data_IF_023948977961
#
_entry.id   IF_023948977961
#
_cell.length_a   1.000
_cell.length_b   1.000
_cell.length_c   1.000
_cell.angle_alpha   90.00
_cell.angle_beta   90.00
_cell.angle_gamma   90.00
#
_symmetry.space_group_name_H-M   'P 1'
#
loop_
_entity.id
_entity.type
_entity.pdbx_description
1 polymer ?
#
# COMPACT_ATOMS: atom_id res chain seq x y z
N UNK A 1 3.78 -13.82 24.79
CA UNK A 1 3.55 -14.66 24.21
C UNK A 1 2.07 -15.23 23.88
N UNK A 2 1.29 -15.08 24.61
CA UNK A 2 -0.37 -15.47 24.94
C UNK A 2 -1.16 -14.51 23.50
N UNK A 3 -0.44 -13.92 23.28
CA UNK A 3 -1.13 -12.37 22.33
C UNK A 3 -0.52 -12.45 20.58
N UNK A 4 0.51 -12.52 20.71
CA UNK A 4 0.82 -13.20 19.57
C UNK A 4 0.31 -14.51 19.05
N UNK A 5 -0.03 -15.62 19.91
CA UNK A 5 -0.85 -16.50 19.56
C UNK A 5 -1.90 -16.34 19.06
N UNK A 6 -2.50 -15.03 20.34
CA UNK A 6 -3.68 -15.52 19.76
C UNK A 6 -4.33 -14.61 17.95
N UNK A 7 -3.28 -13.70 17.84
CA UNK A 7 -2.95 -12.30 16.44
C UNK A 7 -2.48 -13.86 15.61
N UNK A 8 -1.89 -15.14 15.52
CA UNK A 8 -1.61 -15.64 14.64
C UNK A 8 -3.34 -16.95 14.28
N UNK A 9 -3.62 -17.21 15.61
CA UNK A 9 -5.24 -17.76 15.16
C UNK A 9 -6.10 -17.31 14.76
N UNK A 10 -6.21 -15.72 15.13
CA UNK A 10 -7.19 -15.33 14.70
C UNK A 10 -7.08 -15.01 13.03
N UNK A 11 -5.83 -14.58 12.43
CA UNK A 11 -5.14 -14.22 11.29
C UNK A 11 -5.27 -15.63 10.73
N UNK A 12 -5.06 -16.54 11.10
CA UNK A 12 -5.52 -17.97 9.99
C UNK A 12 -7.25 -18.09 10.01
N UNK A 13 -7.83 -18.20 11.27
CA UNK A 13 -9.50 -17.88 11.04
C UNK A 13 -10.18 -17.12 9.85
N UNK A 14 -9.37 -15.87 10.03
CA UNK A 14 -10.27 -14.89 9.13
C UNK A 14 -9.28 -15.50 7.56
N UNK A 15 -8.43 -16.08 7.51
CA UNK A 15 -7.91 -16.08 6.20
C UNK A 15 -8.83 -17.51 5.44
N UNK A 16 -9.37 -18.48 6.14
CA UNK A 16 -9.78 -19.94 6.28
C UNK A 16 -11.74 -18.97 5.58
N UNK A 17 -12.09 -18.42 6.61
CA UNK A 17 -13.37 -17.27 6.26
C UNK A 17 -13.39 -16.43 4.69
N UNK A 18 -12.19 -15.86 4.71
CA UNK A 18 -12.30 -15.34 3.47
C UNK A 18 -11.39 -15.50 2.59
N UNK A 19 -11.59 -16.86 2.81
CA UNK A 19 -10.77 -18.15 1.12
C UNK A 19 -9.54 -17.31 0.67
N UNK A 20 -8.95 -16.39 1.53
CA UNK A 20 -7.59 -15.80 1.18
C UNK A 20 -6.46 -16.50 -0.15
N UNK A 21 -6.37 -17.85 0.17
CA UNK A 21 -5.72 -18.39 -0.43
C UNK A 21 -6.08 -18.87 -2.23
N UNK A 22 -7.09 -18.67 -1.62
CA UNK A 22 -8.31 -18.99 -3.41
C UNK A 22 -8.35 -17.81 -4.19
N UNK A 23 -8.38 -16.65 -3.31
CA UNK A 23 -8.08 -15.48 -4.00
C UNK A 23 -6.99 -14.90 -5.51
N UNK A 24 -5.74 -15.62 -4.53
CA UNK A 24 -4.61 -15.28 -5.65
C UNK A 24 -5.09 -16.11 -6.99
N UNK A 25 -5.54 -17.32 -6.83
CA UNK A 25 -5.82 -17.92 -8.21
C UNK A 25 -7.51 -17.81 -9.31
N UNK A 26 -8.36 -17.43 -8.24
CA UNK A 26 -9.46 -17.67 -8.93
C UNK A 26 -10.09 -15.93 -8.70
N UNK A 27 -9.57 -15.10 -8.07
CA UNK A 27 -9.99 -13.77 -8.26
C UNK A 27 -9.83 -13.41 -9.55
N UNK A 28 -11.00 -12.47 -10.65
CA UNK A 28 -10.48 -11.72 -11.08
C UNK A 28 -10.77 -10.31 -11.09
N UNK A 29 -10.63 -9.29 -11.64
CA UNK A 29 -10.74 -8.25 -11.53
C UNK A 29 -10.53 -6.60 -13.15
N UNK A 30 -11.14 -7.62 -14.11
CA UNK A 30 -11.54 -6.89 -15.14
C UNK A 30 -12.17 -5.72 -15.22
N UNK A 31 -12.47 -4.81 -14.42
CA UNK A 31 -12.74 -3.45 -14.36
C UNK A 31 -11.76 -2.25 -13.76
N UNK A 32 -10.51 -3.18 -13.44
CA UNK A 32 -9.42 -2.67 -12.72
C UNK A 32 -8.77 -1.36 -13.48
N UNK A 33 -8.72 -1.32 -15.03
CA UNK A 33 -8.90 -0.09 -15.52
C UNK A 33 -9.41 1.12 -15.62
N UNK A 34 -10.96 0.85 -15.05
CA UNK A 34 -11.67 1.72 -15.40
C UNK A 34 -11.92 2.18 -13.86
N UNK A 35 -11.52 1.20 -12.59
CA UNK A 35 -11.45 1.95 -10.99
C UNK A 35 -10.05 2.90 -11.53
N UNK A 36 -9.08 2.58 -12.22
CA UNK A 36 -7.77 3.02 -11.78
C UNK A 36 -7.91 4.79 -12.70
N UNK A 37 -9.02 5.11 -12.77
CA UNK A 37 -9.43 6.29 -13.84
C UNK A 37 -10.34 7.27 -12.45
N UNK A 38 -10.72 6.71 -11.66
CA UNK A 38 -11.38 7.37 -10.13
C UNK A 38 -10.15 7.12 -8.96
N UNK A 39 -9.77 5.50 -8.71
CA UNK A 39 -8.93 5.38 -7.95
C UNK A 39 -7.50 4.66 -7.99
N UNK A 40 -7.17 5.83 -8.21
CA UNK A 40 -5.56 5.12 -9.31
C UNK A 40 -4.70 4.46 -7.75
N UNK A 41 -4.37 2.94 -7.75
CA UNK A 41 -3.49 2.66 -6.91
C UNK A 41 -2.64 1.66 -7.51
N UNK A 42 -1.23 1.62 -7.41
CA UNK A 42 -0.56 1.36 -7.85
C UNK A 42 1.07 1.40 -6.77
N UNK A 43 1.80 -0.13 -7.12
CA UNK A 43 3.24 0.10 -6.65
C UNK A 43 4.66 0.93 -7.78
N UNK A 44 5.60 1.33 -7.00
CA UNK A 44 6.36 1.81 -8.08
C UNK A 44 7.58 2.00 -7.69
N UNK A 45 8.82 0.69 -8.28
CA UNK A 45 9.96 1.18 -7.45
C UNK A 45 10.14 0.87 -6.05
N UNK A 46 10.66 1.63 -5.77
CA UNK A 46 11.91 1.11 -3.97
C UNK A 46 12.43 2.77 -3.52
N UNK A 47 12.20 2.71 -2.29
CA UNK A 47 12.70 3.39 -1.54
C UNK A 47 14.22 3.50 -1.14
N UNK A 48 15.06 4.60 -0.51
CA UNK A 48 16.53 4.02 -0.07
C UNK A 48 16.56 2.90 0.80
N UNK A 49 15.83 2.38 1.59
CA UNK A 49 15.92 1.19 2.51
C UNK A 49 15.46 -0.24 2.01
N UNK A 50 15.22 -0.57 0.14
CA UNK A 50 14.66 -1.16 -0.39
C UNK A 50 13.18 -1.86 -0.24
N UNK A 51 12.49 -0.55 0.22
CA UNK A 51 11.11 -1.02 0.36
C UNK A 51 10.47 -0.67 -0.88
N UNK A 52 9.44 -1.48 -1.02
CA UNK A 52 8.64 -1.24 -2.50
C UNK A 52 7.57 0.20 -2.50
N UNK A 53 7.29 0.86 -3.05
CA UNK A 53 6.72 2.39 -3.00
C UNK A 53 5.40 2.56 -3.28
N UNK A 54 4.49 2.09 -2.53
CA UNK A 54 3.18 2.08 -2.67
C UNK A 54 1.96 3.35 -2.61
N UNK A 55 1.73 3.86 -3.80
CA UNK A 55 1.04 5.47 -4.08
C UNK A 55 -0.98 4.94 -4.41
N UNK A 56 -1.42 5.44 -3.39
CA UNK A 56 -2.66 5.91 -3.66
C UNK A 56 -3.30 7.40 -3.63
N UNK A 57 -4.08 7.54 -4.48
CA UNK A 57 -4.29 8.81 -5.25
C UNK A 57 -5.88 9.17 -5.04
N UNK A 58 -6.07 9.73 -4.03
CA UNK A 58 -7.17 10.00 -3.39
C UNK A 58 -7.66 11.57 -3.64
N UNK A 59 -6.89 12.27 -4.21
CA UNK A 59 -7.22 13.21 -4.97
C UNK A 59 -8.23 13.37 -6.32
N UNK A 60 -8.15 11.78 -6.83
CA UNK A 60 -8.97 12.03 -8.24
C UNK A 60 -10.16 10.85 -7.66
N UNK A 61 -10.06 10.70 -6.40
CA UNK A 61 -11.22 9.55 -5.69
C UNK A 61 -12.90 10.30 -6.05
N UNK A 62 -13.64 9.99 -6.59
CA UNK A 62 -15.42 9.72 -7.14
C UNK A 62 -15.92 8.42 -7.09
N UNK A 63 -16.64 8.70 -5.54
CA UNK A 63 -17.00 7.31 -5.11
C UNK A 63 -18.85 7.08 -6.04
N UNK A 64 -18.88 8.51 -6.46
CA UNK A 64 -20.00 8.09 -7.18
C UNK A 64 -19.92 7.09 -8.28
N UNK A 65 -18.85 6.96 -9.25
CA UNK A 65 -17.99 6.64 -10.56
C UNK A 65 -17.46 5.56 -10.22
N UNK A 66 -16.84 5.12 -8.98
CA UNK A 66 -16.29 4.17 -8.52
C UNK A 66 -17.22 3.01 -8.40
N UNK A 67 -18.37 3.59 -7.61
CA UNK A 67 -19.64 2.68 -7.08
C UNK A 67 -20.69 2.49 -8.55
N UNK A 68 -20.28 3.06 -9.79
CA UNK A 68 -21.18 2.59 -10.78
C UNK A 68 -20.61 1.91 -11.43
N UNK A 69 -19.23 0.76 -11.39
CA UNK A 69 -18.15 0.28 -12.21
C UNK A 69 -17.54 -0.63 -10.88
N UNK A 70 -17.31 -0.50 -9.60
CA UNK A 70 -17.32 -1.89 -8.82
C UNK A 70 -17.97 -1.70 -7.37
N UNK A 71 -17.70 -2.87 -6.45
CA UNK A 71 -18.21 -3.11 -5.66
C UNK A 71 -17.14 -2.76 -4.70
N UNK A 72 -17.37 -2.37 -3.03
CA UNK A 72 -16.65 -2.46 -1.69
C UNK A 72 -16.17 -3.75 -1.31
N UNK A 73 -17.04 -4.73 -1.59
CA UNK A 73 -16.46 -6.54 -1.52
C UNK A 73 -15.78 -6.68 -2.63
N UNK A 74 -15.50 -5.99 -3.77
CA UNK A 74 -14.62 -6.51 -4.93
C UNK A 74 -13.05 -5.40 -4.81
N UNK A 75 -13.20 -4.25 -4.49
CA UNK A 75 -12.14 -3.44 -3.74
C UNK A 75 -11.52 -4.20 -2.39
N UNK A 76 -12.26 -4.80 -1.45
CA UNK A 76 -11.61 -5.59 -0.49
C UNK A 76 -10.65 -6.71 -1.25
N UNK A 77 -11.54 -7.29 -2.09
CA UNK A 77 -10.60 -8.75 -2.77
C UNK A 77 -9.53 -8.46 -3.28
N UNK A 78 -9.66 -7.26 -3.98
CA UNK A 78 -8.63 -6.59 -4.88
C UNK A 78 -7.88 -6.75 -4.20
N UNK A 79 -7.52 -5.42 -2.95
CA UNK A 79 -6.72 -5.48 -2.23
C UNK A 79 -5.71 -6.24 -1.60
N UNK A 80 -6.85 -7.49 -1.18
CA UNK A 80 -6.45 -8.88 -0.43
C UNK A 80 -5.37 -9.34 -1.66
N UNK A 81 -5.86 -9.69 -2.49
CA UNK A 81 -5.04 -10.00 -4.11
C UNK A 81 -3.89 -9.44 -4.27
N UNK A 82 -3.75 -8.12 -4.32
CA UNK A 82 -2.45 -6.74 -4.13
C UNK A 82 -1.51 -7.57 -3.01
N UNK A 83 -1.91 -7.41 -1.98
CA UNK A 83 -1.01 -7.83 -0.56
C UNK A 83 -0.55 -9.73 -0.72
N UNK A 84 -1.32 -10.24 -1.35
CA UNK A 84 -0.84 -11.39 -1.46
C UNK A 84 0.17 -12.02 -2.38
N UNK A 85 0.02 -11.25 -3.43
CA UNK A 85 0.88 -11.57 -4.49
C UNK A 85 1.92 -10.49 -4.52
N UNK A 86 1.55 -8.86 -3.63
CA UNK A 86 2.64 -8.41 -3.28
C UNK A 86 4.13 -9.43 -2.32
N UNK A 87 3.52 -9.74 -1.09
CA UNK A 87 3.93 -10.71 -0.41
C UNK A 87 5.06 -11.98 -1.33
N UNK A 88 4.00 -12.40 -1.94
CA UNK A 88 4.46 -13.92 -2.53
C UNK A 88 5.50 -13.78 -3.98
N UNK A 89 5.25 -12.85 -4.29
CA UNK A 89 5.78 -12.01 -6.14
C UNK A 89 6.67 -10.85 -6.24
N UNK A 90 6.37 -10.17 -5.21
CA UNK A 90 7.17 -8.70 -4.84
C UNK A 90 8.42 -8.43 -4.27
N UNK A 91 7.97 -9.06 -2.63
CA UNK A 91 9.21 -8.82 -1.95
C UNK A 91 10.61 -9.47 -2.36
N UNK A 92 11.67 -8.95 -2.37
CA UNK A 92 12.63 -9.70 -2.73
C UNK A 92 12.97 -10.49 -1.23
N UNK A 93 13.35 -11.96 -2.00
CA UNK A 93 13.57 -13.38 -1.11
C UNK A 93 14.61 -12.70 0.14
N UNK A 94 15.63 -11.65 0.19
CA UNK A 94 16.44 -11.24 0.95
C UNK A 94 15.63 -10.59 1.89
N UNK A 95 14.20 -9.72 1.52
CA UNK A 95 13.72 -8.83 2.38
C UNK A 95 13.15 -9.90 3.39
N UNK A 96 11.84 -10.93 2.69
CA UNK A 96 11.00 -11.92 3.20
C UNK A 96 12.19 -12.71 3.72
N UNK A 97 13.48 -13.17 3.70
CA UNK A 97 14.06 -13.80 4.82
C UNK A 97 14.80 -12.83 6.17
N UNK A 98 15.08 -11.61 5.62
CA UNK A 98 16.06 -10.80 7.14
C UNK A 98 14.44 -10.40 8.13
N UNK A 99 13.32 -9.66 7.31
CA UNK A 99 12.06 -9.54 7.74
C UNK A 99 11.73 -10.58 8.76
N UNK A 100 11.89 -12.32 8.45
CA UNK A 100 11.51 -13.02 8.87
C UNK A 100 12.82 -13.96 9.94
N UNK A 101 13.50 -13.09 9.96
CA UNK A 101 14.86 -13.38 11.14
C UNK A 101 14.65 -12.08 11.75
N UNK A 102 14.44 -10.51 11.80
CA UNK A 102 14.21 -10.14 12.67
C UNK A 102 12.62 -10.38 13.20
N UNK A 103 11.74 -11.02 12.59
CA UNK A 103 10.25 -11.14 13.27
C UNK A 103 9.57 -12.58 13.62
N UNK A 104 10.26 -12.85 14.88
CA UNK A 104 9.88 -13.98 15.22
C UNK A 104 8.89 -14.17 16.09
N UNK A 105 8.01 -13.51 15.46
CA UNK A 105 6.15 -13.44 15.77
C UNK A 105 5.49 -12.96 14.64
N UNK A 106 6.07 -13.41 13.12
CA UNK A 106 5.32 -13.79 12.10
C UNK A 106 4.18 -12.56 11.38
N UNK A 107 4.98 -11.38 11.64
CA UNK A 107 4.22 -10.03 10.60
C UNK A 107 3.16 -9.25 11.46
N UNK A 108 3.77 -8.12 12.39
CA UNK A 108 2.49 -7.32 12.38
C UNK A 108 3.35 -6.05 11.60
N UNK A 109 4.53 -6.06 10.82
CA UNK A 109 5.16 -4.52 10.57
C UNK A 109 5.49 -4.30 8.96
N UNK A 110 4.63 -4.67 8.24
CA UNK A 110 4.44 -4.96 6.68
C UNK A 110 4.78 -3.39 5.96
N UNK A 111 4.12 -2.15 7.12
CA UNK A 111 4.35 -1.36 6.60
C UNK A 111 5.65 -0.08 7.17
N UNK A 112 6.31 0.10 6.66
CA UNK A 112 6.99 1.18 7.04
C UNK A 112 6.94 2.37 7.58
N UNK A 113 7.08 2.89 6.27
CA UNK A 113 6.46 4.60 6.55
C UNK A 113 5.40 4.86 5.36
N UNK A 114 4.17 5.74 6.39
CA UNK A 114 3.14 6.69 5.41
C UNK A 114 2.74 7.68 5.43
N UNK A 115 3.01 8.41 4.29
CA UNK A 115 3.18 9.81 3.78
C UNK A 115 1.70 10.07 3.72
N UNK A 116 1.10 11.01 4.08
CA UNK A 116 -0.03 11.43 4.03
C UNK A 116 0.14 13.15 3.12
N UNK A 117 0.07 13.40 1.95
CA UNK A 117 0.45 14.42 1.31
C UNK A 117 -0.52 16.02 1.23
N UNK A 118 -0.36 16.64 0.73
CA UNK A 118 -1.12 17.66 0.44
C UNK A 118 -2.75 17.71 1.64
N UNK A 119 -2.41 17.17 2.53
CA UNK A 119 -3.03 16.92 3.88
C UNK A 119 -4.05 18.66 3.72
N UNK A 120 -5.18 19.11 3.65
CA UNK A 120 -5.91 20.47 4.08
C UNK A 120 -5.46 20.23 5.70
N UNK A 121 -5.82 21.36 6.08
CA UNK A 121 -5.93 21.74 7.23
C UNK A 121 -7.61 21.11 8.23
N UNK A 122 -8.52 20.39 7.18
CA UNK A 122 -9.26 20.13 7.45
C UNK A 122 -9.08 18.79 8.10
N UNK A 123 -7.61 17.98 7.76
CA UNK A 123 -7.42 16.48 7.41
C UNK A 123 -7.12 16.46 9.19
N UNK A 124 -6.58 17.38 9.49
CA UNK A 124 -6.13 17.62 11.42
C UNK A 124 -7.42 16.94 12.15
N UNK A 125 -8.75 17.21 11.49
CA UNK A 125 -9.58 16.94 12.31
C UNK A 125 -10.30 15.53 11.95
N UNK A 126 -10.19 15.17 10.48
CA UNK A 126 -10.31 14.10 10.66
C UNK A 126 -9.62 12.89 10.98
N UNK A 127 -7.96 13.23 10.98
CA UNK A 127 -6.84 12.67 11.87
C UNK A 127 -7.55 12.19 12.88
N UNK A 128 -7.71 13.05 13.75
CA UNK A 128 -8.22 13.38 15.30
C UNK A 128 -9.29 12.17 15.33
N UNK A 129 -10.30 12.06 14.71
CA UNK A 129 -11.34 11.14 14.90
C UNK A 129 -10.43 9.72 14.70
N UNK A 130 -9.87 9.43 13.45
CA UNK A 130 -9.42 8.41 13.38
C UNK A 130 -8.18 7.46 14.06
N UNK A 131 -7.49 8.31 14.68
CA UNK A 131 -6.42 7.45 15.35
C UNK A 131 -7.08 6.69 16.75
N UNK A 132 -7.51 7.27 17.44
CA UNK A 132 -7.95 6.22 18.37
C UNK A 132 -8.16 4.74 17.98
N UNK A 133 -8.98 4.66 16.62
CA UNK A 133 -8.84 3.02 15.99
C UNK A 133 -7.53 2.68 15.27
N UNK A 134 -6.40 3.25 15.49
CA UNK A 134 -5.48 2.80 15.41
C UNK A 134 -4.28 2.48 15.82
N UNK A 135 -3.37 1.23 16.41
CA UNK A 135 -2.46 1.21 17.19
C UNK A 135 -1.34 1.89 17.08
N UNK A 136 -0.60 2.09 17.82
CA UNK A 136 0.45 2.93 18.30
C UNK A 136 1.55 3.37 16.99
N UNK A 137 2.22 1.89 16.83
CA UNK A 137 2.91 1.23 16.00
C UNK A 137 2.78 1.94 14.39
N UNK A 138 1.37 1.78 14.56
CA UNK A 138 0.81 2.49 12.76
C UNK A 138 0.68 3.99 12.80
N UNK A 139 0.42 4.74 14.06
CA UNK A 139 0.55 6.15 14.10
C UNK A 139 1.70 6.75 14.17
N UNK A 140 2.44 6.09 15.10
CA UNK A 140 4.12 6.82 15.02
C UNK A 140 4.55 6.69 13.62
N UNK A 141 4.53 5.28 12.45
CA UNK A 141 4.88 5.11 11.68
C UNK A 141 3.62 6.39 10.66
N UNK A 142 2.95 7.50 10.38
CA UNK A 142 1.88 8.14 9.88
C UNK A 142 2.75 9.73 9.82
N UNK A 143 2.92 10.16 9.03
CA UNK A 143 3.83 11.37 8.63
C UNK A 143 2.65 12.15 7.54
N UNK A 144 1.87 12.98 8.37
CA UNK A 144 1.13 14.48 7.82
C UNK A 144 1.77 15.73 7.27
N UNK A 145 1.71 15.81 5.90
CA UNK A 145 2.31 16.75 5.37
C UNK A 145 1.42 18.00 4.53
N UNK A 146 2.01 19.23 4.37
CA UNK A 146 1.49 19.73 3.65
C UNK A 146 1.67 19.61 2.16
N UNK A 147 1.62 20.98 1.65
CA UNK A 147 2.13 21.72 0.47
C UNK A 147 3.86 21.38 0.44
N UNK A 148 4.46 21.49 1.33
CA UNK A 148 5.61 21.36 1.59
C UNK A 148 6.96 19.84 1.39
N UNK A 149 5.69 18.72 1.27
CA UNK A 149 5.82 17.71 1.31
C UNK A 149 7.44 17.30 0.46
N UNK A 150 7.64 17.59 -0.53
CA UNK A 150 8.61 16.99 -1.49
C UNK A 150 9.77 16.98 -0.59
N UNK A 151 10.68 17.65 -0.12
CA UNK A 151 11.65 17.24 0.63
C UNK A 151 11.72 15.91 1.56
N UNK A 152 10.49 16.06 1.99
CA UNK A 152 10.54 15.01 2.98
C UNK A 152 10.19 13.83 2.47
N UNK A 153 9.51 13.69 0.79
CA UNK A 153 9.87 12.47 0.32
C UNK A 153 10.88 12.03 -0.34
N UNK A 154 11.27 13.05 -0.72
CA UNK A 154 13.27 12.75 -1.12
C UNK A 154 13.94 12.45 -0.37
N UNK A 155 14.35 12.78 1.02
CA UNK A 155 14.52 12.49 1.75
C UNK A 155 14.38 11.00 2.24
N UNK A 156 13.43 10.01 2.03
CA UNK A 156 13.34 8.59 1.55
C UNK A 156 13.04 8.06 0.76
N UNK A 157 13.07 8.66 -0.56
CA UNK A 157 12.77 8.27 -2.06
C UNK A 157 14.39 8.35 -3.03
N UNK A 158 14.19 7.43 -3.67
CA UNK A 158 15.39 8.43 -4.38
C UNK A 158 14.35 9.51 -5.61
N UNK A 159 15.12 10.15 -5.95
CA UNK A 159 14.87 11.37 -7.09
C UNK A 159 13.77 10.58 -8.09
N UNK A 160 14.49 9.34 -8.68
CA UNK A 160 14.82 8.73 -10.40
C UNK A 160 13.41 7.75 -9.68
N UNK A 161 13.30 7.43 -8.58
CA UNK A 161 12.58 6.60 -8.20
C UNK A 161 10.95 7.09 -7.70
N UNK A 162 11.15 8.21 -7.35
CA UNK A 162 9.80 9.06 -7.30
C UNK A 162 9.16 9.34 -8.72
N UNK A 163 7.48 9.55 -8.85
CA UNK A 163 7.18 9.91 -9.75
C UNK A 163 7.07 11.77 -10.02
N UNK A 164 7.43 12.15 -11.21
CA UNK A 164 7.49 13.63 -10.92
C UNK A 164 6.37 14.30 -10.60
N UNK A 165 4.87 14.10 -10.78
CA UNK A 165 3.66 14.43 -10.22
C UNK A 165 4.03 14.76 -8.77
N UNK A 166 4.50 13.80 -8.13
CA UNK A 166 4.74 13.65 -6.59
C UNK A 166 6.63 14.64 -6.31
N UNK A 167 7.02 15.06 -6.91
CA UNK A 167 7.79 15.83 -7.27
C UNK A 167 9.94 15.15 -7.25
N UNK A 168 9.08 14.17 -8.16
CA UNK A 168 10.31 13.53 -8.32
C UNK A 168 10.87 13.23 -9.75
N UNK A 169 11.58 12.85 -10.15
CA UNK A 169 12.43 12.53 -11.13
C UNK A 169 11.75 11.23 -12.53
N UNK A 170 10.88 10.44 -11.88
CA UNK A 170 10.47 9.54 -12.91
C UNK A 170 9.48 9.66 -14.01
N UNK A 171 10.49 9.39 -15.36
CA UNK A 171 9.10 9.24 -16.02
C UNK A 171 9.09 7.89 -17.30
N UNK A 172 8.16 7.00 -16.22
CA UNK A 172 7.89 5.55 -17.22
C UNK A 172 7.05 6.32 -18.51
N UNK A 173 7.41 5.10 -19.30
CA UNK A 173 7.01 5.83 -20.71
C UNK A 173 5.48 5.75 -20.62
N UNK A 174 4.42 4.91 -20.54
CA UNK A 174 3.14 4.85 -20.08
C UNK A 174 2.69 5.54 -19.29
N UNK A 175 3.33 6.46 -18.23
CA UNK A 175 3.01 6.97 -17.10
C UNK A 175 3.24 5.99 -15.62
N UNK A 176 3.83 6.26 -14.66
CA UNK A 176 4.01 5.94 -13.28
C UNK A 176 2.99 4.99 -12.77
N UNK A 177 2.26 5.16 -13.31
CA UNK A 177 0.62 4.58 -12.59
C UNK A 177 0.48 3.26 -13.49
N UNK A 178 0.97 3.52 -14.71
CA UNK A 178 0.66 2.13 -15.87
C UNK A 178 2.28 1.47 -15.97
N UNK A 179 3.26 1.75 -15.16
CA UNK A 179 4.22 1.00 -15.16
C UNK A 179 3.78 -0.18 -14.63
N UNK A 180 3.82 -1.27 -15.17
CA UNK A 180 3.77 -2.46 -13.98
C UNK A 180 5.68 -2.61 -13.27
N UNK A 181 5.17 -2.91 -12.26
CA UNK A 181 6.42 -2.49 -11.27
C UNK A 181 7.40 -3.47 -12.12
N UNK A 182 8.39 -3.29 -12.91
CA UNK A 182 9.02 -3.86 -13.26
C UNK A 182 10.29 -4.06 -11.89
N UNK A 183 10.06 -5.51 -11.04
CA UNK A 183 10.65 -6.10 -10.60
C UNK A 183 10.93 -7.49 -11.30
N UNK A 184 11.43 -6.99 -12.81
CA UNK A 184 11.71 -7.99 -13.50
C UNK A 184 13.23 -8.19 -12.99
N UNK A 185 13.72 -9.57 -12.48
CA UNK A 185 15.15 -9.86 -12.48
C UNK A 185 16.16 -9.07 -13.45
N UNK A 186 16.89 -9.00 -12.96
CA UNK A 186 18.24 -8.32 -13.54
C UNK A 186 19.05 -9.92 -12.58
#
# INVERSE_FOLDING_TARGET
MALAKAMIINCEKWRKEFRVDDIVKNFDFPEKEEVDKYYPQFYHKMDKDGRPIYIEQLRKLDFKALYACTTQDRLLKHLIWEYEKFITSRLPAYYVMAASFIDQDRYPECMGKFYIINAPWLFSGVWTVIKPWLDKVTVAKIVILGKDYKDMLLAQIPKENLPKELGGGCTCGKGCSLSEGTLERG
#
